data_IF_919751146465
#
_entry.id   IF_919751146465
#
_cell.length_a   1.000
_cell.length_b   1.000
_cell.length_c   1.000
_cell.angle_alpha   90.00
_cell.angle_beta   90.00
_cell.angle_gamma   90.00
#
_symmetry.space_group_name_H-M   'P 1'
#
loop_
_entity.id
_entity.type
_entity.pdbx_description
1 polymer ?
#
# COMPACT_ATOMS: atom_id res chain seq x y z
N UNK A 1 4.00 -21.21 4.55
CA UNK A 1 3.31 -21.35 5.89
C UNK A 1 2.67 -21.98 6.24
N UNK A 2 2.45 -22.30 7.37
CA UNK A 2 0.99 -23.19 7.66
C UNK A 2 0.18 -22.66 8.76
N UNK A 3 -1.00 -22.42 8.98
CA UNK A 3 -2.08 -21.99 10.01
C UNK A 3 -2.73 -22.86 10.28
N UNK A 4 -2.65 -23.90 11.42
CA UNK A 4 -3.31 -24.78 11.80
C UNK A 4 -4.62 -24.36 12.38
N UNK A 5 -5.20 -23.19 12.33
CA UNK A 5 -6.29 -22.71 13.32
C UNK A 5 -6.77 -21.92 12.44
N UNK A 6 -6.20 -21.14 10.93
CA UNK A 6 -5.69 -20.53 10.00
C UNK A 6 -6.29 -18.75 11.09
N UNK A 7 -6.13 -17.67 10.11
CA UNK A 7 -6.05 -16.45 11.15
C UNK A 7 -5.36 -15.42 9.49
N UNK A 8 -4.57 -15.01 10.22
CA UNK A 8 -3.65 -13.30 9.63
C UNK A 8 -2.15 -13.29 9.73
N UNK A 9 -2.06 -12.33 8.35
CA UNK A 9 -0.37 -12.28 8.68
C UNK A 9 -0.41 -10.92 8.87
N UNK A 10 0.38 -10.45 9.87
CA UNK A 10 0.73 -9.25 10.39
C UNK A 10 1.91 -8.69 10.15
N UNK A 11 1.96 -7.26 9.83
CA UNK A 11 3.58 -6.93 9.22
C UNK A 11 3.86 -6.19 10.39
N UNK A 12 4.59 -5.49 10.79
CA UNK A 12 5.43 -4.67 11.94
C UNK A 12 6.36 -3.85 11.15
N UNK A 13 6.78 -2.34 11.72
CA UNK A 13 7.97 -2.15 11.09
C UNK A 13 9.12 -2.08 12.00
N UNK A 14 10.12 -1.87 11.82
CA UNK A 14 11.34 -2.04 12.52
C UNK A 14 11.60 -1.83 13.89
N UNK A 15 10.73 -1.01 14.38
CA UNK A 15 10.68 -0.90 15.93
C UNK A 15 10.23 -2.35 16.56
N UNK A 16 9.24 -3.03 16.10
CA UNK A 16 9.16 -4.12 17.38
C UNK A 16 10.55 -4.81 17.44
N UNK A 17 11.39 -4.59 16.36
CA UNK A 17 12.67 -5.61 16.74
C UNK A 17 13.42 -5.15 18.11
N UNK A 18 13.32 -3.79 18.59
CA UNK A 18 13.65 -2.97 19.66
C UNK A 18 12.74 -3.16 20.94
N UNK A 19 12.14 -3.79 20.78
CA UNK A 19 10.98 -3.74 21.72
C UNK A 19 9.57 -2.84 22.00
N UNK A 20 9.42 -2.11 20.60
CA UNK A 20 8.06 -1.54 20.22
C UNK A 20 7.09 -2.40 20.17
N UNK A 21 6.06 -1.63 21.07
CA UNK A 21 4.72 -2.02 21.20
C UNK A 21 4.26 -2.44 20.14
N UNK A 22 3.30 -4.01 19.94
CA UNK A 22 3.17 -4.86 19.08
C UNK A 22 1.81 -3.92 18.67
N UNK A 23 0.80 -3.20 19.30
CA UNK A 23 -0.31 -2.84 18.98
C UNK A 23 0.20 -1.64 18.01
N UNK A 24 1.12 -1.01 18.41
CA UNK A 24 1.68 0.29 17.38
C UNK A 24 2.46 0.33 16.48
N UNK A 25 3.12 -1.05 16.49
CA UNK A 25 4.37 -1.30 15.11
C UNK A 25 3.63 -1.88 14.09
N UNK A 26 2.43 -2.42 14.22
CA UNK A 26 1.40 -3.26 13.17
C UNK A 26 1.76 -1.89 12.32
N UNK A 27 1.82 -2.30 10.91
CA UNK A 27 1.82 -1.69 9.77
C UNK A 27 0.58 -2.03 8.51
N UNK A 28 0.62 -3.25 8.75
CA UNK A 28 -0.03 -3.84 7.54
C UNK A 28 -0.92 -5.11 7.69
N UNK A 29 -1.89 -6.08 7.19
CA UNK A 29 -2.65 -6.86 7.64
C UNK A 29 -2.74 -7.81 6.84
N UNK A 30 -2.87 -9.08 6.10
CA UNK A 30 -3.33 -9.89 5.25
C UNK A 30 -5.17 -10.02 5.47
N UNK A 31 -5.48 -10.35 4.36
CA UNK A 31 -6.97 -10.52 4.12
C UNK A 31 -6.78 -12.28 5.40
N UNK A 32 -7.62 -12.65 6.04
CA UNK A 32 -8.07 -13.92 6.51
C UNK A 32 -7.60 -15.18 5.75
N UNK A 33 -6.96 -15.87 6.16
CA UNK A 33 -6.64 -16.93 5.83
C UNK A 33 -7.26 -18.30 6.38
N UNK A 34 -7.88 -19.44 6.00
CA UNK A 34 -8.52 -20.38 6.21
C UNK A 34 -7.31 -21.52 6.95
N UNK A 35 -7.30 -22.29 7.68
CA UNK A 35 -6.57 -23.35 8.09
C UNK A 35 -6.20 -23.89 7.06
N UNK A 36 -4.72 -24.28 6.60
CA UNK A 36 -3.94 -24.87 5.84
C UNK A 36 -3.10 -24.12 5.74
N UNK A 37 -2.01 -25.01 4.51
CA UNK A 37 -0.87 -24.03 4.42
C UNK A 37 -0.90 -22.95 2.97
N UNK A 38 -0.31 -21.84 3.50
CA UNK A 38 -0.53 -20.58 2.09
C UNK A 38 1.11 -20.33 1.75
N UNK A 39 0.97 -19.83 0.45
CA UNK A 39 1.87 -19.75 -0.37
C UNK A 39 1.71 -18.31 -0.88
N UNK A 40 2.48 -17.24 -1.29
CA UNK A 40 2.32 -16.50 -1.71
C UNK A 40 1.55 -14.78 -1.46
N UNK A 41 1.33 -15.09 -0.13
CA UNK A 41 0.20 -14.03 0.71
C UNK A 41 0.86 -12.30 0.31
N UNK A 42 -0.18 -12.13 -0.49
CA UNK A 42 -0.32 -10.63 -0.05
C UNK A 42 -0.87 -9.56 1.30
N UNK A 43 0.08 -9.33 1.82
CA UNK A 43 -0.63 -8.03 2.98
C UNK A 43 -0.58 -6.69 2.17
N UNK A 44 -1.62 -6.14 2.52
CA UNK A 44 -1.75 -4.54 2.35
C UNK A 44 -1.12 -3.41 3.67
N UNK A 45 -0.21 -2.69 3.11
CA UNK A 45 0.21 -1.72 3.87
C UNK A 45 -0.12 -0.54 4.27
N UNK A 46 -0.16 -0.26 5.50
CA UNK A 46 -0.73 1.17 5.62
C UNK A 46 0.05 2.25 4.91
N UNK A 47 -0.64 3.31 3.96
CA UNK A 47 -0.02 4.38 3.07
C UNK A 47 0.77 4.94 4.06
N UNK A 48 1.70 5.25 3.48
CA UNK A 48 3.21 6.06 4.17
C UNK A 48 3.81 5.73 5.47
N UNK A 49 3.21 4.29 5.82
CA UNK A 49 4.07 3.77 6.94
C UNK A 49 5.90 3.19 6.74
N UNK A 50 5.74 3.07 5.13
CA UNK A 50 7.19 2.75 5.00
C UNK A 50 7.86 3.97 4.19
N UNK A 51 8.63 4.84 4.53
CA UNK A 51 8.93 6.10 4.26
C UNK A 51 10.27 6.25 3.75
N UNK A 52 11.18 5.03 4.17
CA UNK A 52 12.56 5.06 4.24
C UNK A 52 12.69 3.71 4.36
N UNK A 53 14.07 2.94 4.16
CA UNK A 53 14.49 1.63 3.84
C UNK A 53 14.70 0.69 5.57
N UNK A 54 13.99 -0.49 5.59
CA UNK A 54 13.86 -0.76 6.88
C UNK A 54 14.07 -2.17 6.92
N UNK A 55 13.72 -2.76 7.80
CA UNK A 55 13.56 -4.34 8.22
C UNK A 55 12.24 -4.48 8.77
N UNK A 56 11.31 -5.21 7.46
CA UNK A 56 9.44 -5.20 8.34
C UNK A 56 10.07 -6.73 8.62
N UNK A 57 8.51 -7.03 9.62
CA UNK A 57 8.99 -8.36 10.71
C UNK A 57 7.17 -9.17 10.53
N UNK A 58 6.95 -10.16 9.64
CA UNK A 58 6.00 -10.92 9.44
C UNK A 58 5.55 -11.69 10.64
N UNK A 59 4.55 -11.59 10.96
CA UNK A 59 3.71 -12.72 12.37
C UNK A 59 2.89 -13.19 12.34
N UNK A 60 2.80 -14.55 11.59
CA UNK A 60 0.93 -14.97 11.59
C UNK A 60 0.68 -14.91 13.22
N UNK A 61 -0.66 -14.09 12.68
CA UNK A 61 -1.62 -14.34 14.20
C UNK A 61 -2.48 -15.19 13.69
N UNK A 62 -3.10 -16.31 14.69
CA UNK A 62 -4.63 -16.93 14.85
C UNK A 62 -5.32 -15.47 14.75
N UNK A 63 -6.80 -16.67 14.10
CA UNK A 63 -7.93 -15.81 14.37
C UNK A 63 -8.76 -16.72 15.82
N UNK A 64 -8.92 -15.74 17.25
CA UNK A 64 -9.14 -16.21 18.38
C UNK A 64 -10.49 -16.25 18.70
N UNK A 65 -11.30 -16.09 17.61
CA UNK A 65 -12.56 -16.02 18.17
C UNK A 65 -14.05 -16.61 17.11
N UNK A 66 -13.18 -16.57 15.78
CA UNK A 66 -13.72 -17.09 14.40
C UNK A 66 -14.36 -15.81 13.56
N UNK A 67 -14.29 -14.56 14.01
CA UNK A 67 -15.44 -13.53 13.87
C UNK A 67 -14.37 -12.78 12.19
N UNK A 68 -13.11 -13.76 11.63
CA UNK A 68 -12.53 -13.31 10.61
C UNK A 68 -11.88 -12.12 10.31
N UNK A 69 -12.44 -10.84 11.25
CA UNK A 69 -11.67 -9.89 11.16
C UNK A 69 -10.09 -10.11 12.34
N UNK A 70 -9.63 -8.70 11.92
CA UNK A 70 -8.35 -8.79 12.74
C UNK A 70 -8.62 -7.49 13.76
N UNK A 71 -8.81 -8.11 14.90
CA UNK A 71 -9.00 -6.84 16.41
C UNK A 71 -7.54 -7.25 17.24
N UNK A 72 -6.95 -7.75 17.20
CA UNK A 72 -5.54 -7.67 17.70
C UNK A 72 -5.34 -6.23 18.07
N UNK A 73 -4.81 -5.17 17.58
CA UNK A 73 -4.66 -3.42 17.71
C UNK A 73 -6.07 -2.95 18.61
N UNK A 74 -7.24 -3.47 18.32
CA UNK A 74 -8.78 -2.93 19.32
C UNK A 74 -8.94 -2.96 20.14
N UNK A 75 -8.27 -4.55 20.39
CA UNK A 75 -8.59 -5.54 21.67
C UNK A 75 -7.26 -5.17 22.32
N UNK A 76 -6.34 -3.99 22.56
CA UNK A 76 -5.14 -3.86 23.50
C UNK A 76 -4.03 -5.20 23.54
N UNK A 77 -4.10 -5.97 22.32
CA UNK A 77 -3.53 -7.02 22.55
C UNK A 77 -3.84 -8.28 22.52
N UNK A 78 -4.92 -8.59 23.06
CA UNK A 78 -6.10 -9.73 23.71
C UNK A 78 -6.73 -10.46 22.97
N UNK A 79 -7.03 -10.06 21.57
CA UNK A 79 -7.24 -10.66 20.74
C UNK A 79 -6.45 -11.05 19.44
N UNK A 80 -6.32 -11.97 18.61
CA UNK A 80 -5.79 -12.49 17.22
C UNK A 80 -4.46 -12.11 17.51
N UNK A 81 -3.86 -13.29 18.63
CA UNK A 81 -2.54 -12.97 19.02
C UNK A 81 -1.70 -13.82 18.12
N UNK A 82 -0.52 -13.36 18.11
CA UNK A 82 0.53 -14.44 17.19
C UNK A 82 0.58 -15.98 17.77
N UNK A 83 0.16 -16.28 16.29
CA UNK A 83 1.11 -17.93 16.77
C UNK A 83 2.45 -17.93 17.46
N UNK A 84 2.87 -19.00 18.30
CA UNK A 84 3.83 -19.26 19.09
C UNK A 84 4.54 -20.92 19.14
N UNK A 85 5.96 -20.57 18.97
CA UNK A 85 6.37 -21.78 19.83
C UNK A 85 7.60 -21.73 20.56
N UNK A 86 8.78 -22.99 20.66
CA UNK A 86 9.27 -23.04 21.96
C UNK A 86 10.33 -21.64 22.07
N UNK A 87 10.59 -21.05 20.98
CA UNK A 87 11.42 -19.61 21.17
C UNK A 87 10.38 -18.02 21.42
N UNK A 88 9.06 -18.47 21.47
CA UNK A 88 8.06 -17.18 21.36
C UNK A 88 7.14 -17.07 20.18
N UNK A 89 6.96 -15.83 19.86
CA UNK A 89 6.18 -15.48 18.53
C UNK A 89 6.97 -15.95 17.13
N UNK A 90 6.32 -16.96 16.51
CA UNK A 90 6.81 -17.19 15.21
C UNK A 90 7.34 -16.06 14.33
N UNK A 91 7.92 -15.67 13.76
CA UNK A 91 7.94 -14.44 13.16
C UNK A 91 9.08 -14.68 11.89
N UNK A 92 9.15 -14.09 10.73
CA UNK A 92 9.67 -14.10 9.45
C UNK A 92 9.98 -12.29 9.38
N UNK A 93 11.20 -12.23 8.55
CA UNK A 93 11.78 -11.10 8.55
C UNK A 93 12.47 -10.81 7.07
N UNK A 94 11.73 -9.28 6.46
CA UNK A 94 12.31 -9.32 5.21
C UNK A 94 13.07 -7.70 5.04
N UNK A 95 14.03 -7.52 4.35
CA UNK A 95 14.55 -6.10 4.45
C UNK A 95 13.99 -4.90 2.89
N UNK A 96 12.94 -4.18 3.15
CA UNK A 96 12.83 -3.59 2.58
C UNK A 96 13.55 -2.53 1.76
N UNK A 97 13.89 -1.80 0.46
CA UNK A 97 14.24 -1.05 0.26
C UNK A 97 13.17 0.36 -0.12
N UNK A 98 13.84 1.39 0.12
CA UNK A 98 13.19 2.65 -0.53
C UNK A 98 13.96 2.82 -1.99
N UNK A 99 13.66 3.15 -2.80
CA UNK A 99 14.02 4.08 -3.98
C UNK A 99 13.87 5.46 -3.81
N UNK A 100 15.00 6.18 -3.37
CA UNK A 100 15.19 7.62 -3.61
C UNK A 100 15.05 7.91 -5.19
N UNK A 101 13.57 8.45 -5.25
CA UNK A 101 13.65 9.04 -6.57
C UNK A 101 14.30 10.85 -6.75
N UNK A 102 14.94 10.48 -6.42
CA UNK A 102 15.99 12.15 -7.29
C UNK A 102 15.25 12.44 -8.38
N UNK A 103 14.03 13.80 -8.17
CA UNK A 103 13.73 14.08 -9.42
C UNK A 103 14.92 15.43 -9.95
N UNK A 104 15.37 14.92 -10.74
CA UNK A 104 16.29 15.75 -11.72
C UNK A 104 16.01 17.16 -11.81
N UNK A 105 16.81 18.11 -10.94
CA UNK A 105 16.74 19.46 -10.77
C UNK A 105 16.67 19.91 -11.84
N UNK A 106 15.73 20.22 -12.94
CA UNK A 106 16.14 21.09 -14.09
C UNK A 106 16.85 22.28 -13.82
N UNK A 107 18.02 22.32 -14.13
CA UNK A 107 19.00 23.54 -14.03
C UNK A 107 18.52 24.43 -15.15
N UNK A 108 17.67 25.71 -14.90
CA UNK A 108 17.29 26.29 -15.95
C UNK A 108 17.79 27.51 -16.13
N UNK A 109 19.74 27.51 -15.64
CA UNK A 109 20.56 28.55 -16.26
C UNK A 109 21.18 28.37 -17.46
N UNK A 110 20.56 27.73 -18.70
CA UNK A 110 20.62 26.90 -20.09
C UNK A 110 20.18 28.65 -20.58
N UNK A 111 21.19 29.36 -21.32
CA UNK A 111 20.71 30.86 -22.00
C UNK A 111 19.75 30.63 -22.91
N UNK A 112 18.73 30.93 -23.37
CA UNK A 112 17.24 30.76 -24.00
C UNK A 112 17.77 31.54 -25.22
N UNK A 113 18.28 31.08 -26.04
CA UNK A 113 18.41 31.62 -27.99
C UNK A 113 17.22 31.74 -28.86
N UNK A 114 17.05 33.48 -28.69
CA UNK A 114 15.94 33.43 -29.43
C UNK A 114 15.26 32.61 -30.78
N UNK A 115 14.27 31.77 -30.89
CA UNK A 115 14.18 31.50 -32.41
C UNK A 115 13.18 32.11 -33.13
N UNK A 116 13.83 32.78 -34.24
CA UNK A 116 13.48 33.55 -35.19
C UNK A 116 11.98 32.92 -35.85
N UNK A 117 10.96 33.49 -35.14
CA UNK A 117 9.64 33.08 -36.15
C UNK A 117 9.89 33.79 -37.70
N UNK A 118 9.92 33.19 -38.48
CA UNK A 118 9.45 33.39 -40.07
C UNK A 118 7.84 33.27 -40.23
N UNK A 119 7.00 34.86 -40.12
CA UNK A 119 5.99 34.75 -40.51
C UNK A 119 5.28 33.99 -41.86
N UNK A 120 3.72 34.08 -41.78
CA UNK A 120 3.62 32.72 -43.23
C UNK A 120 2.02 33.26 -43.08
N UNK A 121 1.28 33.83 -44.27
CA UNK A 121 0.07 34.11 -44.33
C UNK A 121 -1.16 33.44 -44.08
N UNK A 122 -2.33 33.52 -43.08
CA UNK A 122 -3.63 32.60 -43.22
C UNK A 122 -4.97 33.16 -44.49
N UNK A 123 -4.93 32.19 -44.98
CA UNK A 123 -6.04 32.78 -45.92
C UNK A 123 -7.57 32.23 -45.22
N UNK A 124 -8.89 33.22 -45.11
CA UNK A 124 -10.06 33.69 -44.69
C UNK A 124 -11.07 33.22 -45.15
N UNK A 125 -11.89 32.43 -44.38
CA UNK A 125 -13.47 31.92 -44.94
C UNK A 125 -14.39 31.71 -43.51
N UNK A 126 -15.16 31.67 -42.91
CA UNK A 126 -16.63 32.23 -43.66
C UNK A 126 -17.70 31.04 -43.70
N UNK A 127 -18.92 31.12 -43.42
CA UNK A 127 -19.82 31.94 -42.82
C UNK A 127 -21.22 30.84 -42.09
N UNK A 128 -21.97 30.79 -41.36
CA UNK A 128 -22.34 32.32 -40.84
C UNK A 128 -23.32 32.24 -39.48
N UNK A 129 -24.16 33.16 -38.90
CA UNK A 129 -24.98 33.52 -37.53
C UNK A 129 -26.15 32.22 -37.74
N UNK A 130 -26.30 31.93 -36.13
CA UNK A 130 -27.71 31.51 -36.12
C UNK A 130 -27.60 31.97 -34.59
N UNK A 131 -28.79 32.66 -33.66
CA UNK A 131 -29.35 32.18 -32.30
C UNK A 131 -29.89 31.75 -31.66
N UNK A 132 -29.60 31.65 -30.09
CA UNK A 132 -30.48 31.42 -28.74
C UNK A 132 -31.00 29.95 -28.39
N UNK A 133 -31.25 29.23 -27.44
CA UNK A 133 -32.68 29.22 -26.63
C UNK A 133 -31.78 29.10 -25.44
N UNK A 134 -32.78 29.53 -24.50
CA UNK A 134 -32.55 28.98 -22.74
C UNK A 134 -33.29 27.64 -22.37
N UNK A 135 -32.33 26.94 -21.56
CA UNK A 135 -33.06 25.87 -20.80
C UNK A 135 -32.14 25.53 -19.58
N UNK A 136 -32.75 25.18 -18.50
CA UNK A 136 -32.27 25.08 -17.33
C UNK A 136 -32.59 23.52 -16.98
N UNK A 137 -31.65 22.07 -16.51
CA UNK A 137 -32.04 21.09 -15.53
C UNK A 137 -30.68 20.38 -15.16
N UNK A 138 -30.12 20.53 -13.82
CA UNK A 138 -29.06 19.25 -13.54
C UNK A 138 -28.66 18.19 -13.58
N UNK A 139 -27.49 17.40 -13.52
CA UNK A 139 -27.57 16.12 -13.84
C UNK A 139 -26.45 15.44 -14.54
N UNK A 140 -25.39 15.98 -13.14
CA UNK A 140 -24.18 15.58 -13.35
C UNK A 140 -23.49 14.60 -13.48
N UNK A 141 -24.13 13.79 -14.98
CA UNK A 141 -23.28 12.88 -15.41
C UNK A 141 -21.87 12.90 -16.01
N UNK A 142 -20.73 12.81 -15.52
CA UNK A 142 -19.13 12.78 -15.80
C UNK A 142 -18.51 11.56 -15.54
N UNK A 143 -18.55 10.72 -15.90
CA UNK A 143 -17.33 9.43 -15.72
C UNK A 143 -16.15 10.07 -16.00
N UNK A 144 -14.82 9.10 -14.89
CA UNK A 144 -13.42 9.38 -15.33
C UNK A 144 -12.25 10.67 -15.57
N UNK A 145 -11.65 10.87 -15.45
CA UNK A 145 -10.56 11.68 -16.00
C UNK A 145 -11.16 13.33 -16.45
N UNK A 146 -11.04 14.08 -15.78
CA UNK A 146 -10.00 15.16 -15.40
C UNK A 146 -10.27 15.95 -14.69
N UNK A 147 -8.87 15.66 -13.09
CA UNK A 147 -8.40 17.13 -12.60
C UNK A 147 -7.19 17.09 -12.69
N UNK A 148 -5.88 17.04 -13.33
CA UNK A 148 -4.90 16.95 -13.22
C UNK A 148 -4.29 17.97 -12.43
N UNK A 149 -4.67 18.75 -11.38
CA UNK A 149 -3.98 19.65 -10.62
C UNK A 149 -4.09 19.51 -9.17
N UNK A 150 -3.22 18.87 -8.62
CA UNK A 150 -2.72 18.24 -6.54
C UNK A 150 -2.90 17.08 -6.59
N UNK A 151 -2.50 16.59 -5.94
CA UNK A 151 -2.47 15.00 -4.89
C UNK A 151 -1.49 13.87 -5.80
N UNK A 152 -0.79 13.99 -6.47
CA UNK A 152 0.04 13.09 -6.62
C UNK A 152 -0.06 11.46 -5.47
N UNK A 153 -1.13 10.99 -5.68
CA UNK A 153 -1.44 10.07 -4.59
C UNK A 153 -0.91 8.42 -5.56
N UNK A 154 0.37 8.24 -5.71
CA UNK A 154 1.58 7.00 -6.02
C UNK A 154 0.55 6.01 -4.85
N UNK A 155 -0.48 5.39 -5.48
CA UNK A 155 -0.81 4.04 -4.71
C UNK A 155 0.22 2.83 -4.72
N UNK A 156 0.88 3.36 -3.50
CA UNK A 156 2.08 2.01 -3.25
C UNK A 156 1.78 0.47 -3.30
N UNK A 157 1.28 -0.02 -4.06
CA UNK A 157 1.31 -1.26 -3.88
C UNK A 157 2.54 -2.38 -3.81
N UNK A 158 3.02 -1.79 -2.78
CA UNK A 158 4.04 -3.17 -2.12
C UNK A 158 3.67 -4.17 -2.06
N UNK A 159 3.63 -5.00 -3.19
CA UNK A 159 3.98 -6.66 -3.00
C UNK A 159 4.60 -7.15 -2.61
N UNK A 160 4.92 -7.41 -1.25
CA UNK A 160 6.04 -8.25 -0.64
C UNK A 160 5.89 -9.42 -0.61
N UNK A 161 6.58 -10.07 -1.65
CA UNK A 161 5.92 -11.47 -1.29
C UNK A 161 6.93 -12.22 -0.04
N UNK A 162 6.13 -12.77 0.74
CA UNK A 162 6.81 -13.36 1.81
C UNK A 162 7.21 -15.02 1.50
N UNK A 163 8.46 -14.57 1.66
CA UNK A 163 8.68 -15.99 1.00
C UNK A 163 8.80 -16.52 2.69
N UNK A 164 8.33 -17.04 3.73
CA UNK A 164 8.31 -17.88 4.92
C UNK A 164 8.58 -19.17 4.38
N UNK A 165 9.97 -19.36 4.73
CA UNK A 165 10.71 -20.68 4.35
C UNK A 165 10.33 -21.53 5.58
N UNK A 166 9.55 -22.70 5.13
CA UNK A 166 9.18 -23.79 5.84
C UNK A 166 9.96 -24.86 7.10
N UNK A 167 9.95 -23.91 8.07
CA UNK A 167 10.30 -24.64 9.03
C UNK A 167 9.43 -25.48 9.26
N UNK A 168 9.28 -26.97 9.09
CA UNK A 168 8.03 -27.53 9.87
C UNK A 168 8.60 -27.82 11.51
N UNK A 169 7.72 -26.54 12.00
CA UNK A 169 7.22 -26.68 13.53
C UNK A 169 6.17 -26.88 14.00
N UNK A 170 6.19 -28.16 14.52
CA UNK A 170 5.24 -29.25 14.53
C UNK A 170 4.50 -28.47 16.22
N UNK A 171 3.78 -27.20 16.16
CA UNK A 171 3.74 -26.93 17.02
C UNK A 171 2.27 -27.80 18.11
N UNK A 172 2.98 -27.99 19.29
CA UNK A 172 2.36 -29.09 20.25
C UNK A 172 1.34 -28.36 21.14
N UNK A 173 0.25 -28.46 20.87
CA UNK A 173 -0.61 -27.99 22.01
C UNK A 173 -0.41 -28.35 23.07
N UNK A 174 -0.87 -27.53 24.16
CA UNK A 174 0.07 -27.35 25.75
C UNK A 174 -1.89 -27.25 26.54
#
# INVERSE_FOLDING_TARGET
>A
MTLPQGGFIAVHNQSYLYGGDPTQTAIGISRYLPAGTHQNVSVTLVNGSIQQSQTLVAIPSQDTDNNQTYDYVRSDGFRDVPYTDNNGAVTDRAAVTVASSTTPTVDLSSPITPATTTDTPQPAAGTDTVRSSTGDAGGSEKSATQWLTGNWIIILVAIIVIVVVGSYLLVRQA
#
